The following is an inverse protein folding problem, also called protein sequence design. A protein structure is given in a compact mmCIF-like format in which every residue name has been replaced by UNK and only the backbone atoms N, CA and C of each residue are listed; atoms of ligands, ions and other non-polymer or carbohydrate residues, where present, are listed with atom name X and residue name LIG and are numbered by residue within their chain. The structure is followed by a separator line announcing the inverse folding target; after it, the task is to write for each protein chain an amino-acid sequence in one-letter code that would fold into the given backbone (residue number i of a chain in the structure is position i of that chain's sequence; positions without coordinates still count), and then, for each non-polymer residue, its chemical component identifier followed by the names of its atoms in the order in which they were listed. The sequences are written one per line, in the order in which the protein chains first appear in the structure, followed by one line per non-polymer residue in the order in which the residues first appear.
data_IF_708885745332
#
_entry.id   IF_708885745332
#
_cell.length_a   1.000
_cell.length_b   1.000
_cell.length_c   1.000
_cell.angle_alpha   90.00
_cell.angle_beta   90.00
_cell.angle_gamma   90.00
#
_symmetry.space_group_name_H-M   'P 1'
#
loop_
_entity.id
_entity.type
_entity.pdbx_description
1 polymer ?
#
# COMPACT_ATOMS: atom_id res chain seq x y z
N UNK A 1 -16.97 22.57 -29.17
CA UNK A 1 -15.81 21.54 -29.71
C UNK A 1 -15.73 20.83 -28.94
N UNK A 2 -16.05 19.32 -29.38
CA UNK A 2 -15.28 17.95 -28.88
C UNK A 2 -14.47 17.45 -28.37
N UNK A 3 -14.22 17.34 -27.34
CA UNK A 3 -13.27 16.62 -26.63
C UNK A 3 -13.08 15.66 -27.73
N UNK A 4 -12.11 15.18 -28.01
CA UNK A 4 -11.68 13.93 -29.04
C UNK A 4 -12.09 12.81 -28.16
N UNK A 5 -12.56 11.53 -28.95
CA UNK A 5 -12.88 10.20 -27.49
C UNK A 5 -11.53 9.68 -27.32
N UNK A 6 -10.60 9.81 -28.06
CA UNK A 6 -8.91 9.24 -28.10
C UNK A 6 -8.50 9.84 -27.24
N UNK A 7 -8.24 11.60 -27.12
CA UNK A 7 -7.50 12.19 -25.99
C UNK A 7 -8.47 11.95 -24.38
N UNK A 8 -10.03 11.92 -24.51
CA UNK A 8 -10.74 11.50 -23.31
C UNK A 8 -10.17 9.72 -22.75
N UNK A 9 -10.29 9.35 -23.73
CA UNK A 9 -9.65 7.69 -22.97
C UNK A 9 -8.14 8.27 -22.78
N UNK A 10 -7.17 8.62 -23.16
CA UNK A 10 -5.57 9.38 -22.62
C UNK A 10 -6.04 9.84 -21.63
N UNK A 11 -6.63 10.41 -21.39
CA UNK A 11 -6.81 11.09 -19.87
C UNK A 11 -7.16 10.57 -19.01
N UNK A 12 -8.31 9.22 -19.03
CA UNK A 12 -8.66 8.23 -18.33
C UNK A 12 -7.47 7.49 -17.65
N UNK A 13 -6.77 6.83 -18.86
CA UNK A 13 -6.05 5.66 -18.58
C UNK A 13 -4.76 6.97 -17.61
N UNK A 14 -4.76 7.71 -17.78
CA UNK A 14 -3.27 8.74 -17.03
C UNK A 14 -3.79 8.65 -15.93
N UNK A 15 -5.26 9.05 -15.98
CA UNK A 15 -5.77 9.25 -14.40
C UNK A 15 -5.50 8.02 -13.75
N UNK A 16 -6.35 6.78 -14.11
CA UNK A 16 -5.84 5.53 -13.75
C UNK A 16 -4.51 5.20 -13.25
N UNK A 17 -3.55 5.97 -14.32
CA UNK A 17 -2.14 5.07 -14.04
C UNK A 17 -1.70 6.19 -12.24
N UNK A 18 -1.96 7.21 -12.64
CA UNK A 18 -1.74 7.98 -11.65
C UNK A 18 -2.60 7.75 -10.02
N UNK A 19 -3.49 6.92 -10.12
CA UNK A 19 -4.07 6.29 -8.60
C UNK A 19 -4.03 4.93 -8.53
N UNK A 20 -2.71 4.20 -9.39
CA UNK A 20 -2.31 2.75 -8.99
C UNK A 20 -2.09 2.68 -7.71
N UNK A 21 -1.58 3.46 -7.19
CA UNK A 21 -0.31 3.44 -6.06
C UNK A 21 -1.44 3.70 -4.51
N UNK A 22 -1.25 3.09 -3.33
CA UNK A 22 -1.78 3.99 -1.87
C UNK A 22 -0.48 3.89 -1.49
N UNK A 23 -0.79 5.33 0.17
CA UNK A 23 -0.08 5.43 0.54
C UNK A 23 0.02 4.77 1.41
N UNK A 24 1.54 4.08 2.54
CA UNK A 24 1.71 3.60 3.67
C UNK A 24 2.53 4.34 4.53
N UNK A 25 2.64 4.29 5.81
CA UNK A 25 3.16 5.35 6.90
C UNK A 25 4.31 4.09 7.42
N UNK A 26 5.66 3.83 7.01
CA UNK A 26 6.52 3.23 7.94
C UNK A 26 7.07 3.93 8.79
N UNK A 27 6.40 3.45 10.55
CA UNK A 27 7.02 4.32 11.83
C UNK A 27 7.93 3.76 12.41
N UNK A 28 9.26 4.01 12.31
CA UNK A 28 10.38 3.93 13.08
C UNK A 28 9.67 3.52 14.69
N UNK A 29 10.11 2.69 15.43
CA UNK A 29 9.51 2.14 16.63
C UNK A 29 10.56 1.44 17.62
N UNK A 30 11.37 1.74 19.01
CA UNK A 30 11.79 1.04 19.81
C UNK A 30 11.82 -0.42 19.67
N UNK A 31 12.05 -1.24 19.89
CA UNK A 31 11.01 -2.82 20.46
C UNK A 31 11.58 -2.60 21.68
N UNK A 32 10.69 -1.93 22.74
CA UNK A 32 10.31 -2.32 23.83
C UNK A 32 8.78 -1.78 23.96
N UNK A 33 8.88 -2.20 25.54
CA UNK A 33 7.29 -2.67 25.88
C UNK A 33 6.67 -1.04 25.99
N UNK A 34 5.27 -1.13 25.48
CA UNK A 34 4.68 0.09 25.22
C UNK A 34 5.09 1.13 23.90
N UNK A 35 6.20 0.72 22.82
CA UNK A 35 6.05 1.89 22.18
C UNK A 35 5.23 1.61 21.10
N UNK A 36 4.93 0.23 20.66
CA UNK A 36 3.82 0.03 19.78
C UNK A 36 2.16 0.79 20.23
N UNK A 37 1.88 0.66 21.72
CA UNK A 37 0.96 0.60 22.18
C UNK A 37 0.73 2.24 21.92
N UNK A 38 1.63 3.37 21.96
CA UNK A 38 1.63 4.59 22.17
C UNK A 38 1.54 5.44 20.43
N UNK A 39 2.12 4.32 19.58
CA UNK A 39 1.28 4.45 18.24
C UNK A 39 0.00 4.17 17.89
N UNK A 40 -0.42 3.48 18.32
CA UNK A 40 -1.97 2.96 18.20
C UNK A 40 -3.00 3.96 19.38
N UNK A 41 -2.95 4.25 20.43
CA UNK A 41 -3.46 5.16 21.13
C UNK A 41 -3.41 6.40 20.45
N UNK A 42 -2.40 6.90 19.70
CA UNK A 42 -2.28 8.16 19.25
C UNK A 42 -3.51 8.06 17.63
N UNK A 43 -2.78 6.96 17.16
CA UNK A 43 -3.91 6.93 15.97
C UNK A 43 -5.72 6.80 16.33
N UNK A 44 -5.93 5.90 17.43
CA UNK A 44 -7.17 5.44 18.08
C UNK A 44 -7.99 7.42 18.13
N UNK A 45 -6.90 8.07 18.96
CA UNK A 45 -7.35 9.16 19.79
C UNK A 45 -7.64 10.17 18.45
N UNK A 46 -7.05 10.12 17.39
CA UNK A 46 -7.44 11.02 15.76
C UNK A 46 -8.69 10.29 15.23
N UNK A 47 -9.14 8.94 15.68
CA UNK A 47 -10.13 7.91 14.85
C UNK A 47 -9.42 7.69 13.54
N UNK A 48 -8.48 7.34 13.13
CA UNK A 48 -7.85 6.63 12.50
C UNK A 48 -7.58 5.44 12.19
N UNK A 49 -8.54 5.15 11.43
CA UNK A 49 -8.51 3.60 11.24
C UNK A 49 -7.40 3.02 10.68
N UNK A 50 -6.77 1.85 11.10
CA UNK A 50 -6.12 0.74 10.34
C UNK A 50 -6.52 -0.29 9.39
N UNK A 51 -6.66 -0.34 8.34
CA UNK A 51 -6.81 -0.88 7.63
C UNK A 51 -6.02 -2.70 7.49
N UNK A 52 -4.49 -1.76 7.23
CA UNK A 52 -3.45 -3.49 7.23
C UNK A 52 -1.98 -2.79 7.90
N UNK A 53 -1.62 -3.53 8.38
CA UNK A 53 -0.51 -3.37 8.92
C UNK A 53 0.82 -4.65 9.12
N UNK A 54 1.81 -4.69 8.91
CA UNK A 54 3.08 -5.59 9.19
C UNK A 54 3.88 -4.97 10.31
N UNK A 55 4.57 -5.34 11.23
CA UNK A 55 5.61 -5.05 11.78
C UNK A 55 7.12 -6.38 11.64
N UNK A 56 7.99 -5.59 11.00
CA UNK A 56 9.85 -5.78 10.60
C UNK A 56 10.40 -5.40 11.60
N UNK A 57 10.88 -6.36 12.35
CA UNK A 57 11.72 -5.82 13.48
C UNK A 57 13.40 -6.50 13.02
N UNK A 58 13.90 -5.84 14.44
CA UNK A 58 14.76 -5.89 14.51
C UNK A 58 15.62 -6.24 15.82
N UNK A 59 16.53 -6.65 17.01
CA UNK A 59 16.99 -6.61 18.32
C UNK A 59 16.30 -5.57 18.81
N UNK A 60 16.87 -4.21 18.26
CA UNK A 60 16.37 -2.56 19.12
C UNK A 60 15.18 -2.48 17.97
N UNK A 61 15.15 -2.90 17.19
CA UNK A 61 14.28 -1.28 16.64
C UNK A 61 13.14 -2.29 15.43
N UNK A 62 12.05 -1.58 15.61
CA UNK A 62 10.78 -2.25 14.45
C UNK A 62 10.39 -1.23 13.58
N UNK A 63 10.14 -1.58 12.60
CA UNK A 63 9.62 -0.78 11.62
C UNK A 63 7.94 -1.69 11.40
N UNK A 64 7.00 -0.60 11.82
CA UNK A 64 5.63 -0.97 12.10
C UNK A 64 4.98 -0.02 10.70
N UNK A 65 4.83 -0.66 9.47
CA UNK A 65 3.79 -0.05 8.42
C UNK A 65 2.95 -0.76 8.61
N UNK A 66 1.88 0.67 8.06
CA UNK A 66 0.41 0.76 8.09
C UNK A 66 -0.48 1.00 6.95
N UNK A 67 -1.40 0.76 6.28
CA UNK A 67 -2.54 1.51 5.53
C UNK A 67 -3.68 2.08 6.74
N UNK A 68 -3.88 3.11 6.66
CA UNK A 68 -5.24 3.56 6.92
C UNK A 68 -5.74 4.82 6.38
N UNK A 69 -7.11 5.09 6.97
CA UNK A 69 -8.06 5.74 6.71
C UNK A 69 -7.48 7.13 6.36
N UNK A 70 -6.68 7.69 6.71
CA UNK A 70 -6.01 9.40 6.68
C UNK A 70 -4.80 8.79 6.52
N UNK A 71 -3.62 9.19 5.54
CA UNK A 71 -2.42 9.22 5.86
C UNK A 71 -1.76 10.10 6.26
N UNK A 72 -2.30 11.18 5.16
CA UNK A 72 -1.87 12.57 5.21
C UNK A 72 -1.73 13.00 7.11
N UNK A 73 -3.06 13.31 7.61
CA UNK A 73 -3.29 13.20 8.76
C UNK A 73 -2.60 12.75 9.96
N UNK A 74 -2.53 11.23 9.64
CA UNK A 74 -1.56 10.28 10.42
C UNK A 74 -0.29 10.51 10.23
N UNK A 75 0.54 10.96 9.35
CA UNK A 75 1.91 11.51 9.28
C UNK A 75 2.06 11.94 10.12
N UNK A 76 1.10 13.73 9.66
CA UNK A 76 1.52 14.84 10.55
C UNK A 76 1.35 14.59 11.66
N UNK A 77 0.35 14.38 12.92
CA UNK A 77 -0.27 13.42 13.75
C UNK A 77 1.04 12.99 14.49
N UNK A 78 1.28 11.84 13.84
CA UNK A 78 2.83 11.10 14.39
C UNK A 78 4.13 11.39 14.63
N UNK A 79 4.43 12.71 13.53
CA UNK A 79 5.39 13.44 13.55
C UNK A 79 5.42 14.49 14.93
N UNK A 80 4.31 15.38 15.18
CA UNK A 80 3.83 16.35 16.54
C UNK A 80 4.10 15.49 18.04
N UNK A 81 4.08 13.68 17.61
CA UNK A 81 4.09 13.39 18.80
C UNK A 81 5.80 12.60 18.69
N UNK A 82 6.45 13.45 18.07
CA UNK A 82 8.25 13.14 17.68
C UNK A 82 8.44 11.65 17.25
N UNK A 83 7.57 11.24 16.49
CA UNK A 83 7.94 9.66 16.17
C UNK A 83 8.18 9.68 14.63
N UNK A 84 9.84 9.15 14.45
CA UNK A 84 9.84 8.91 13.04
C UNK A 84 9.17 8.34 12.00
N UNK A 85 8.49 8.67 11.16
CA UNK A 85 7.60 8.20 10.57
C UNK A 85 8.18 8.54 8.78
N UNK A 86 7.62 7.82 7.98
CA UNK A 86 7.86 8.33 6.23
C UNK A 86 6.60 7.77 5.52
N UNK A 87 6.63 8.40 4.56
CA UNK A 87 5.21 8.09 3.34
C UNK A 87 6.13 7.18 2.35
N UNK A 88 5.76 6.53 2.31
CA UNK A 88 5.78 5.52 0.40
C UNK A 88 4.97 5.24 -0.35
N UNK A 89 4.53 5.09 -1.30
CA UNK A 89 3.80 4.67 -2.43
C UNK A 89 4.04 3.21 -2.78
N UNK A 90 2.88 2.47 -2.58
CA UNK A 90 2.95 0.92 -2.52
C UNK A 90 1.95 0.39 -3.49
N UNK A 91 2.05 -0.57 -4.05
CA UNK A 91 1.06 -0.92 -4.79
C UNK A 91 -0.20 -2.16 -4.08
N UNK A 92 -1.20 -2.04 -4.69
CA UNK A 92 -2.32 -3.18 -3.58
C UNK A 92 -2.89 -4.14 -5.04
N UNK A 93 -2.44 -5.04 -4.94
CA UNK A 93 -3.35 -6.05 -5.92
C UNK A 93 -4.33 -7.02 -5.16
N UNK A 94 -5.51 -7.36 -5.84
CA UNK A 94 -6.21 -8.56 -5.77
C UNK A 94 -6.10 -9.75 -6.36
N UNK A 95 -6.29 -10.86 -6.03
CA UNK A 95 -6.01 -12.64 -6.12
C UNK A 95 -6.93 -13.09 -5.47
N UNK A 96 -7.17 -14.23 -6.27
CA UNK A 96 -8.39 -15.31 -6.16
C UNK A 96 -7.36 -15.92 -4.56
N UNK A 97 -7.53 -16.44 -3.42
CA UNK A 97 -7.56 -16.35 -2.32
C UNK A 97 -7.07 -18.14 -2.71
N UNK A 98 -6.37 -18.67 -3.61
CA UNK A 98 -6.01 -19.89 -3.73
C UNK A 98 -4.36 -20.09 -3.68
N UNK A 99 -3.76 -21.73 -3.78
CA UNK A 99 -1.96 -21.74 -3.62
C UNK A 99 -1.50 -20.99 -5.09
N UNK A 100 -0.70 -20.79 -5.29
CA UNK A 100 0.22 -20.32 -6.22
C UNK A 100 0.19 -18.82 -6.77
N UNK A 101 -1.30 -18.35 -6.35
CA UNK A 101 -1.79 -16.88 -7.04
C UNK A 101 -0.36 -15.89 -6.63
N UNK A 102 -0.04 -15.67 -6.01
CA UNK A 102 0.92 -15.08 -5.42
C UNK A 102 2.15 -14.75 -6.32
N UNK A 103 2.78 -16.18 -6.63
CA UNK A 103 3.87 -16.66 -7.19
C UNK A 103 3.28 -16.24 -8.92
N UNK A 104 2.16 -16.94 -9.22
CA UNK A 104 1.75 -16.10 -10.94
C UNK A 104 2.28 -14.78 -10.95
N UNK A 105 1.57 -13.94 -10.17
CA UNK A 105 1.63 -12.71 -10.49
C UNK A 105 3.05 -12.09 -10.33
N UNK A 106 3.88 -12.03 -9.28
CA UNK A 106 5.13 -12.08 -8.95
C UNK A 106 6.17 -12.20 -10.34
N UNK A 107 5.85 -13.24 -10.72
CA UNK A 107 6.60 -13.77 -11.91
C UNK A 107 6.72 -12.82 -13.02
N UNK A 108 5.32 -12.33 -13.64
CA UNK A 108 5.98 -11.01 -14.15
C UNK A 108 6.72 -9.57 -13.99
N UNK A 109 7.01 -9.51 -12.43
CA UNK A 109 8.15 -8.57 -12.33
C UNK A 109 9.41 -9.31 -12.75
N UNK A 110 9.46 -10.06 -11.87
CA UNK A 110 10.66 -10.99 -11.81
C UNK A 110 11.32 -10.79 -12.89
N UNK A 111 10.19 -11.58 -13.95
CA UNK A 111 10.96 -11.53 -15.59
C UNK A 111 11.14 -10.19 -15.95
N UNK A 112 10.69 -9.15 -16.10
CA UNK A 112 11.04 -7.65 -16.09
C UNK A 112 12.15 -6.75 -15.29
N UNK A 113 12.81 -7.95 -14.34
CA UNK A 113 13.80 -7.52 -13.81
C UNK A 113 13.29 -6.36 -12.78
N UNK A 114 12.27 -6.53 -12.29
CA UNK A 114 11.47 -5.94 -11.16
C UNK A 114 11.74 -6.14 -10.12
N UNK A 115 12.29 -5.58 -8.14
CA UNK A 115 12.52 -6.17 -7.64
C UNK A 115 10.86 -6.01 -6.30
N UNK A 116 10.69 -6.93 -5.49
CA UNK A 116 10.33 -6.86 -4.72
C UNK A 116 10.41 -6.86 -3.66
N UNK A 117 11.07 -5.44 -2.64
CA UNK A 117 11.38 -5.08 -1.73
C UNK A 117 11.17 -5.72 -0.82
N UNK A 118 9.57 -5.38 -0.23
CA UNK A 118 8.50 -6.61 0.79
C UNK A 118 7.83 -6.57 0.09
N UNK A 119 6.51 -7.74 1.11
CA UNK A 119 4.96 -7.48 0.77
C UNK A 119 4.80 -8.20 2.01
N UNK A 120 3.19 -7.54 2.22
CA UNK A 120 2.50 -7.96 3.62
C UNK A 120 0.78 -8.50 2.63
N UNK A 121 0.04 -9.28 3.02
CA UNK A 121 -1.02 -9.80 2.85
C UNK A 121 -2.59 -9.69 3.75
N UNK A 122 -3.67 -9.32 3.47
CA UNK A 122 -4.89 -9.85 4.28
C UNK A 122 -6.16 -10.39 3.67
N UNK A 123 -6.95 -11.00 4.04
CA UNK A 123 -7.88 -11.66 3.47
C UNK A 123 -8.92 -10.54 3.58
N UNK A 124 -9.91 -10.26 2.32
CA UNK A 124 -11.21 -9.37 2.21
C UNK A 124 -12.38 -10.22 1.63
N UNK A 125 -13.25 -11.22 2.09
CA UNK A 125 -13.34 -11.95 2.29
C UNK A 125 -13.02 -13.53 1.07
N UNK A 126 -13.48 -13.32 0.04
CA UNK A 126 -12.38 -14.60 -0.50
C UNK A 126 -11.43 -14.43 -0.87
N UNK A 127 -10.91 -13.21 -1.27
CA UNK A 127 -9.48 -12.68 -2.19
C UNK A 127 -8.64 -12.33 -1.14
N UNK A 128 -7.50 -12.32 -1.31
CA UNK A 128 -6.11 -12.01 -0.81
C UNK A 128 -6.04 -10.68 -1.42
N UNK A 129 -5.48 -9.54 -0.41
CA UNK A 129 -4.70 -8.36 -0.82
C UNK A 129 -3.68 -8.24 -0.43
N UNK A 130 -3.04 -8.29 -1.60
CA UNK A 130 -1.41 -7.89 -1.31
C UNK A 130 -0.74 -6.67 -1.46
N UNK A 131 -0.41 -6.23 -0.86
CA UNK A 131 0.78 -4.86 -0.64
C UNK A 131 1.83 -5.18 -0.75
N UNK A 132 2.55 -3.82 -1.70
CA UNK A 132 4.06 -4.26 -1.81
C UNK A 132 5.02 -3.03 -2.46
N UNK A 133 5.81 -3.24 -2.26
CA UNK A 133 6.75 -2.41 -2.43
C UNK A 133 7.80 -2.95 -3.68
N UNK A 134 7.87 -1.83 -4.83
CA UNK A 134 9.04 -1.95 -6.00
C UNK A 134 9.98 -1.52 -5.47
N UNK A 135 11.21 -1.83 -6.34
CA UNK A 135 12.84 -0.27 -6.67
C UNK A 135 12.18 0.23 -7.82
N UNK A 136 11.39 -0.31 -8.53
CA UNK A 136 11.11 0.84 -9.96
C UNK A 136 9.27 1.07 -10.07
N UNK A 137 8.56 1.85 -9.72
CA UNK A 137 7.69 1.78 -9.59
C UNK A 137 6.55 2.26 -11.24
N UNK A 138 7.22 2.80 -11.51
CA UNK A 138 7.05 2.86 -13.14
C UNK A 138 6.90 1.93 -14.12
N UNK A 139 7.90 1.25 -14.20
CA UNK A 139 8.01 0.04 -14.43
C UNK A 139 6.87 -1.44 -13.98
N UNK A 140 6.54 -1.30 -12.80
CA UNK A 140 5.67 -1.70 -12.02
C UNK A 140 4.03 -1.72 -12.20
N UNK A 141 3.99 -0.48 -13.08
CA UNK A 141 2.75 -0.17 -13.39
C UNK A 141 2.32 -0.53 -14.65
N UNK A 142 3.62 -0.78 -15.62
CA UNK A 142 3.25 -1.41 -16.67
C UNK A 142 3.33 -2.31 -16.70
N UNK A 143 3.88 -3.39 -16.14
CA UNK A 143 3.45 -4.94 -15.69
C UNK A 143 2.15 -5.06 -15.12
N UNK A 144 1.58 -4.50 -14.36
CA UNK A 144 0.43 -4.61 -13.86
C UNK A 144 -0.67 -4.43 -14.85
N UNK A 145 -0.49 -3.40 -15.50
CA UNK A 145 -1.41 -2.59 -16.74
C UNK A 145 -1.01 -4.15 -17.68
N UNK A 146 -0.09 -4.77 -18.45
CA UNK A 146 -0.44 -5.33 -19.18
C UNK A 146 -0.29 -6.87 -18.83
N UNK A 147 -0.35 -7.15 -17.58
CA UNK A 147 -0.95 -8.86 -17.01
C UNK A 147 -2.20 -8.45 -16.64
N UNK A 148 -2.98 -7.22 -16.64
CA UNK A 148 -4.45 -7.13 -16.11
C UNK A 148 -4.01 -7.28 -14.65
N UNK A 149 -3.23 -7.45 -13.68
CA UNK A 149 -3.29 -7.46 -12.24
C UNK A 149 -4.59 -6.96 -11.87
N UNK A 150 -5.34 -7.22 -11.31
CA UNK A 150 -6.19 -6.12 -10.62
C UNK A 150 -5.55 -5.04 -9.68
N UNK A 151 -5.56 -4.31 -9.65
CA UNK A 151 -4.35 -3.07 -8.79
C UNK A 151 -6.19 -2.62 -8.04
N UNK A 152 -5.84 -2.47 -6.62
CA UNK A 152 -6.62 -1.37 -5.81
C UNK A 152 -6.25 0.02 -5.16
N UNK A 153 -6.69 0.79 -5.53
CA UNK A 153 -6.55 2.22 -5.17
C UNK A 153 -7.10 2.46 -3.76
N UNK A 154 -6.42 3.52 -3.50
CA UNK A 154 -6.79 4.17 -2.33
C UNK A 154 -8.02 4.26 -1.60
N UNK A 155 -8.60 5.13 -2.44
CA UNK A 155 -10.51 5.25 -2.31
C UNK A 155 -11.09 3.67 -2.31
N UNK A 156 -10.79 2.45 -3.19
CA UNK A 156 -11.21 1.69 -3.08
C UNK A 156 -11.01 0.71 -1.63
N UNK A 157 -9.86 0.79 -1.13
CA UNK A 157 -9.32 0.50 0.05
C UNK A 157 -10.13 0.71 1.31
N UNK A 158 -10.16 2.30 1.08
CA UNK A 158 -11.07 2.78 2.38
C UNK A 158 -12.20 2.24 2.06
N UNK A 159 -13.34 2.43 1.54
CA UNK A 159 -14.52 1.80 1.46
C UNK A 159 -14.56 -0.07 1.61
N UNK A 160 -13.31 -0.79 1.69
CA UNK A 160 -13.28 -2.38 1.85
C UNK A 160 -13.00 -2.19 3.56
N UNK A 161 -12.81 -1.37 4.46
CA UNK A 161 -12.79 -0.93 5.79
C UNK A 161 -14.14 -0.61 6.20
N UNK A 162 -15.26 -0.46 5.54
CA UNK A 162 -16.20 0.03 6.23
C UNK A 162 -17.25 -1.43 6.28
#
# INVERSE_FOLDING_TARGET
MGIDKDTNLHIVLLQNTINMTIHQLSIFIENKNGTLLRVLDILKEAKIQIIASTISDTVDYGIFRIICSNPSQAYELLQEHGLSVTISDVFAIELDNTPGQAAKAFTAFTANGVNISYMYSFLVGRKGIIIFRTDDTEKAREIILQNALRFISEDKLSQLSL
#
